data_IF_537104400364
#
_entry.id   IF_537104400364
#
_cell.length_a   1.000
_cell.length_b   1.000
_cell.length_c   1.000
_cell.angle_alpha   90.00
_cell.angle_beta   90.00
_cell.angle_gamma   90.00
#
_symmetry.space_group_name_H-M   'P 1'
#
loop_
_entity.id
_entity.type
_entity.pdbx_description
1 polymer ?
#
# COMPACT_ATOMS: atom_id res chain seq x y z
N UNK A 1 -4.53 24.44 10.38
CA UNK A 1 -3.40 23.56 9.65
C UNK A 1 -4.28 22.32 9.78
N UNK A 2 -4.14 21.41 8.70
CA UNK A 2 -5.13 20.40 8.67
C UNK A 2 -4.25 19.53 9.28
N UNK A 3 -4.10 19.09 10.23
CA UNK A 3 -3.01 17.41 10.24
C UNK A 3 -3.85 16.30 10.03
N UNK A 4 -3.13 15.72 8.65
CA UNK A 4 -4.03 14.18 8.36
C UNK A 4 -4.01 13.51 9.41
N UNK A 5 -5.03 12.88 9.83
CA UNK A 5 -5.65 11.90 11.11
C UNK A 5 -5.66 10.66 9.95
N UNK A 6 -4.23 10.38 10.23
CA UNK A 6 -3.60 8.44 10.18
C UNK A 6 -4.92 8.17 8.46
N UNK A 7 -3.88 8.32 8.12
CA UNK A 7 -4.60 6.89 6.47
C UNK A 7 -4.07 5.71 7.12
N UNK A 8 -5.47 4.66 6.96
CA UNK A 8 -4.92 3.44 7.21
C UNK A 8 -4.72 2.66 5.68
N UNK A 9 -4.11 1.67 5.40
CA UNK A 9 -3.92 0.36 4.25
C UNK A 9 -5.60 0.21 4.81
N UNK A 10 -6.26 -0.37 2.76
CA UNK A 10 -7.27 -1.09 2.56
C UNK A 10 -7.62 -1.21 1.32
N UNK A 11 -8.30 -3.20 1.28
CA UNK A 11 -8.34 -3.19 0.23
C UNK A 11 -10.03 -3.69 -0.38
N UNK A 12 -10.45 -3.02 -1.45
CA UNK A 12 -11.71 -3.11 -1.58
C UNK A 12 -12.46 -4.42 -1.66
N UNK A 13 -12.16 -5.66 -1.50
CA UNK A 13 -12.96 -6.76 -2.02
C UNK A 13 -13.41 -7.12 -0.29
N UNK A 14 -13.11 -6.39 0.53
CA UNK A 14 -14.62 -6.97 2.00
C UNK A 14 -15.09 -5.92 2.31
N UNK A 15 -15.07 -5.00 1.52
CA UNK A 15 -16.40 -3.94 2.09
C UNK A 15 -17.09 -3.20 0.83
N UNK A 16 -18.08 -2.98 0.37
CA UNK A 16 -18.37 -2.05 -0.27
C UNK A 16 -17.65 -0.67 -0.75
N UNK A 17 -17.47 -0.50 -2.10
CA UNK A 17 -16.44 0.70 -1.62
C UNK A 17 -16.74 2.05 -1.43
N UNK A 18 -18.81 2.51 -1.56
CA UNK A 18 -19.26 2.88 -1.16
C UNK A 18 -19.27 3.30 0.76
N UNK A 19 -19.27 2.57 0.81
CA UNK A 19 -19.37 2.12 2.79
C UNK A 19 -17.57 2.20 3.22
N UNK A 20 -17.04 2.07 2.28
CA UNK A 20 -15.11 2.29 2.93
C UNK A 20 -14.84 3.49 3.45
N UNK A 21 -15.36 4.96 2.80
CA UNK A 21 -15.27 6.32 2.94
C UNK A 21 -16.09 6.32 4.83
N UNK A 22 -17.13 5.65 4.31
CA UNK A 22 -18.53 6.19 5.71
C UNK A 22 -17.66 5.86 7.00
N UNK A 23 -17.20 4.48 6.59
CA UNK A 23 -16.45 3.90 8.04
C UNK A 23 -14.89 4.81 8.34
N UNK A 24 -14.36 5.08 7.58
CA UNK A 24 -13.26 6.46 7.83
C UNK A 24 -13.77 7.10 8.64
N UNK A 25 -14.12 7.94 8.02
CA UNK A 25 -15.00 9.05 8.73
C UNK A 25 -15.77 8.74 10.14
N UNK A 26 -16.40 7.98 9.96
CA UNK A 26 -16.84 7.76 11.24
C UNK A 26 -15.87 7.16 12.64
N UNK A 27 -14.67 7.02 11.82
CA UNK A 27 -13.51 6.80 12.75
C UNK A 27 -12.53 8.00 13.03
N UNK A 28 -12.56 9.00 12.56
CA UNK A 28 -12.56 10.01 12.82
C UNK A 28 -11.19 10.43 11.64
N UNK A 29 -10.87 9.37 10.71
CA UNK A 29 -9.83 9.36 9.68
C UNK A 29 -10.20 10.68 8.60
N UNK A 30 -9.23 11.08 8.40
CA UNK A 30 -9.58 12.16 7.33
C UNK A 30 -8.85 11.73 5.94
N UNK A 31 -8.53 10.45 5.59
CA UNK A 31 -7.97 9.89 4.39
C UNK A 31 -7.43 8.73 4.67
N UNK A 32 -7.32 7.63 3.49
CA UNK A 32 -7.26 6.58 3.28
C UNK A 32 -5.99 5.94 2.30
N UNK A 33 -5.02 4.83 2.19
CA UNK A 33 -4.74 4.70 1.23
C UNK A 33 -5.14 3.35 0.98
N UNK A 34 -5.55 3.04 -0.63
CA UNK A 34 -5.93 2.09 -1.17
C UNK A 34 -4.95 0.95 -2.02
N UNK A 35 -4.87 -0.08 -1.62
CA UNK A 35 -3.71 -1.15 -2.12
C UNK A 35 -4.02 -1.95 -2.38
N UNK A 36 -5.08 -2.27 -3.73
CA UNK A 36 -5.17 -3.62 -3.67
C UNK A 36 -4.56 -4.86 -3.98
N UNK A 37 -4.08 -5.87 -3.99
CA UNK A 37 -3.22 -6.72 -5.09
C UNK A 37 -2.92 -6.71 -6.58
N UNK A 38 -2.23 -6.40 -6.75
CA UNK A 38 -1.29 -6.36 -7.96
C UNK A 38 -2.60 -5.25 -9.38
N UNK A 39 -3.37 -4.24 -8.79
CA UNK A 39 -4.34 -3.47 -9.44
C UNK A 39 -4.54 -2.33 -8.78
N UNK A 40 -4.46 -0.95 -9.32
CA UNK A 40 -4.85 0.05 -8.53
C UNK A 40 -6.61 0.64 -9.22
N UNK A 41 -7.29 -0.29 -9.88
CA UNK A 41 -8.58 0.04 -10.34
C UNK A 41 -9.77 0.32 -9.20
N UNK A 42 -9.24 -0.17 -8.06
CA UNK A 42 -10.54 0.19 -6.90
C UNK A 42 -10.49 1.29 -6.47
N UNK A 43 -9.01 1.66 -6.38
CA UNK A 43 -8.60 3.07 -5.74
C UNK A 43 -9.17 4.13 -6.97
N UNK A 44 -9.22 3.93 -8.08
CA UNK A 44 -9.42 4.79 -8.82
C UNK A 44 -11.19 5.08 -9.16
N UNK A 45 -11.94 3.80 -9.04
CA UNK A 45 -12.97 3.91 -8.68
C UNK A 45 -13.47 4.38 -7.62
N UNK A 46 -12.36 4.12 -6.68
CA UNK A 46 -13.06 5.13 -5.49
C UNK A 46 -12.81 6.79 -5.21
N UNK A 47 -12.06 7.07 -5.95
CA UNK A 47 -11.57 8.61 -6.48
C UNK A 47 -13.08 9.80 -6.95
N UNK A 48 -13.93 9.05 -7.55
CA UNK A 48 -15.11 9.59 -8.12
C UNK A 48 -15.79 9.66 -7.09
N UNK A 49 -15.54 8.92 -5.85
CA UNK A 49 -16.71 9.01 -4.45
C UNK A 49 -16.08 9.35 -3.35
N UNK A 50 -14.76 9.86 -3.19
CA UNK A 50 -14.40 10.68 -2.25
C UNK A 50 -14.74 12.16 -2.11
N UNK A 51 -15.55 12.67 -0.76
CA UNK A 51 -15.94 13.83 -0.48
C UNK A 51 -14.78 14.32 -0.11
N UNK A 52 -15.20 15.96 -0.52
CA UNK A 52 -13.99 17.01 -0.40
C UNK A 52 -13.46 17.32 0.83
N UNK A 53 -12.40 17.10 0.88
CA UNK A 53 -11.35 17.21 1.94
C UNK A 53 -10.90 16.25 2.43
N UNK A 54 -11.76 15.01 2.06
CA UNK A 54 -10.62 14.14 2.50
C UNK A 54 -9.84 13.18 1.64
N UNK A 55 -8.68 12.70 2.13
CA UNK A 55 -7.23 12.49 0.86
C UNK A 55 -7.95 11.15 0.39
N UNK A 56 -7.35 10.67 -0.68
CA UNK A 56 -7.23 9.48 -1.26
C UNK A 56 -5.95 9.26 -1.85
N UNK A 57 -4.88 8.24 -1.12
CA UNK A 57 -3.92 7.76 -1.58
C UNK A 57 -3.79 6.47 -2.48
N UNK A 58 -4.05 6.69 -3.94
CA UNK A 58 -4.26 5.49 -4.53
C UNK A 58 -2.66 4.80 -4.69
N UNK A 59 -2.15 3.42 -4.36
CA UNK A 59 -1.49 2.50 -4.18
C UNK A 59 -2.11 1.10 -4.91
N UNK A 60 -1.09 0.51 -4.64
CA UNK A 60 -0.71 -1.18 -5.30
C UNK A 60 -0.02 -1.76 -4.55
N UNK A 61 -0.46 -2.66 -3.92
CA UNK A 61 0.31 -3.96 -3.12
C UNK A 61 0.78 -4.91 -4.43
N UNK A 62 2.14 -4.99 -4.85
CA UNK A 62 2.58 -5.80 -5.86
C UNK A 62 3.07 -6.68 -5.75
N UNK A 63 3.14 -8.00 -5.94
CA UNK A 63 3.90 -9.26 -6.12
C UNK A 63 4.18 -9.03 -7.20
N UNK A 64 6.19 -9.17 -6.33
CA UNK A 64 7.30 -9.58 -7.38
C UNK A 64 7.63 -10.59 -7.63
N UNK A 65 8.67 -11.13 -8.12
CA UNK A 65 9.33 -12.22 -7.79
C UNK A 65 9.71 -13.07 -6.58
N UNK A 66 10.05 -12.16 -5.44
CA UNK A 66 11.02 -11.94 -4.68
C UNK A 66 9.85 -11.82 -2.99
N UNK A 67 8.27 -11.32 -3.10
CA UNK A 67 7.50 -11.35 -2.04
C UNK A 67 6.75 -10.22 -2.88
N UNK A 68 6.33 -9.28 -1.37
CA UNK A 68 5.16 -8.20 -1.71
C UNK A 68 6.21 -6.75 -1.95
N UNK A 69 6.07 -5.89 -2.84
CA UNK A 69 6.05 -4.32 -2.35
C UNK A 69 4.82 -3.42 -2.30
N UNK A 70 4.20 -2.74 -1.47
CA UNK A 70 3.51 -1.69 -1.49
C UNK A 70 4.02 -0.19 -2.47
N UNK A 71 3.48 0.02 -3.23
CA UNK A 71 3.92 1.23 -3.67
C UNK A 71 2.75 1.98 -3.77
N UNK A 72 3.09 3.54 -3.32
CA UNK A 72 1.42 4.75 -3.08
C UNK A 72 2.31 5.44 -4.03
N UNK A 73 1.05 6.63 -4.19
CA UNK A 73 1.22 7.73 -5.50
C UNK A 73 1.14 7.22 -6.71
N UNK A 74 0.30 5.93 -6.99
CA UNK A 74 0.28 5.65 -8.26
C UNK A 74 -0.41 6.44 -9.39
N UNK A 75 -0.35 6.59 -10.89
CA UNK A 75 -1.13 7.00 -11.52
C UNK A 75 -1.36 5.17 -12.64
N UNK A 76 -0.65 4.57 -12.52
CA UNK A 76 -0.17 3.54 -13.55
C UNK A 76 -0.47 2.61 -12.95
N UNK A 77 -1.07 0.90 -12.80
CA UNK A 77 -0.65 -0.25 -12.52
C UNK A 77 0.98 -0.65 -12.61
N UNK A 78 1.83 -1.33 -11.61
CA UNK A 78 2.73 -1.75 -11.90
C UNK A 78 2.25 -3.10 -12.49
N UNK A 79 3.39 -4.22 -13.14
CA UNK A 79 2.97 -4.91 -13.49
C UNK A 79 3.90 -6.04 -12.23
N UNK A 80 2.77 -7.15 -12.34
CA UNK A 80 3.59 -8.07 -11.34
C UNK A 80 4.78 -8.83 -11.64
N UNK A 81 5.27 -9.77 -11.06
CA UNK A 81 6.47 -10.52 -11.27
C UNK A 81 7.59 -9.95 -11.92
N UNK A 82 7.95 -9.02 -11.69
CA UNK A 82 9.21 -8.25 -11.89
C UNK A 82 10.06 -8.55 -10.44
N UNK A 83 11.22 -8.07 -10.72
CA UNK A 83 12.46 -8.12 -9.38
C UNK A 83 11.85 -7.05 -8.88
N UNK A 84 12.09 -7.05 -7.12
CA UNK A 84 12.07 -6.10 -6.58
C UNK A 84 12.82 -4.57 -7.01
N UNK A 85 13.63 -4.49 -7.13
CA UNK A 85 14.30 -3.57 -8.08
C UNK A 85 14.03 -3.14 -9.03
N UNK A 86 13.63 -3.77 -10.07
CA UNK A 86 12.51 -3.20 -11.37
C UNK A 86 11.18 -2.66 -10.90
N UNK A 87 10.76 -3.01 -9.68
CA UNK A 87 9.28 -2.90 -9.07
C UNK A 87 9.32 -1.49 -8.67
N UNK A 88 10.14 -1.37 -7.90
CA UNK A 88 10.95 -0.32 -6.41
C UNK A 88 10.95 0.86 -7.97
N UNK A 89 11.68 0.36 -9.21
CA UNK A 89 12.11 1.74 -10.17
C UNK A 89 11.21 2.07 -10.75
N UNK A 90 10.12 1.57 -11.07
CA UNK A 90 9.15 1.90 -11.96
C UNK A 90 7.66 2.37 -10.77
N UNK A 91 7.60 2.13 -9.08
CA UNK A 91 7.17 3.09 -8.53
C UNK A 91 8.27 4.69 -8.05
N UNK A 92 9.30 4.70 -8.52
CA UNK A 92 10.06 5.96 -8.47
C UNK A 92 9.75 6.52 -9.53
N UNK A 93 9.45 5.68 -10.26
CA UNK A 93 9.39 6.84 -11.80
C UNK A 93 7.84 7.53 -12.08
N UNK A 94 6.93 7.01 -11.54
CA UNK A 94 5.93 7.27 -11.24
C UNK A 94 6.08 8.45 -9.73
N UNK A 95 7.09 9.26 -9.19
CA UNK A 95 7.10 9.89 -7.85
C UNK A 95 6.38 9.19 -6.59
N UNK A 96 6.22 7.83 -7.46
CA UNK A 96 5.54 6.93 -5.99
C UNK A 96 6.26 6.38 -4.35
N UNK A 97 5.76 6.63 -3.94
CA UNK A 97 6.85 5.93 -2.35
C UNK A 97 6.78 4.53 -2.15
N UNK A 98 7.76 3.48 -1.87
CA UNK A 98 7.94 2.38 -1.54
C UNK A 98 7.94 1.74 -0.18
N UNK A 99 7.26 1.28 0.20
CA UNK A 99 6.55 0.51 1.06
C UNK A 99 6.85 -1.09 1.03
N UNK A 100 7.36 -1.62 2.31
CA UNK A 100 7.32 -3.30 2.66
C UNK A 100 6.79 -3.36 3.46
N UNK A 101 5.37 -4.48 3.19
CA UNK A 101 4.53 -4.29 3.94
C UNK A 101 4.16 -5.40 5.29
N UNK A 102 4.89 -6.05 5.14
CA UNK A 102 5.04 -7.21 6.46
C UNK A 102 6.81 -7.89 6.72
N UNK A 103 7.71 -6.97 6.82
CA UNK A 103 9.47 -7.62 6.47
C UNK A 103 9.63 -8.77 7.14
N UNK A 104 8.81 -8.79 8.37
CA UNK A 104 8.98 -10.15 9.49
C UNK A 104 8.38 -10.89 10.10
N UNK A 105 6.93 -10.80 9.09
CA UNK A 105 5.65 -11.99 9.24
C UNK A 105 5.78 -13.31 9.01
N UNK A 106 7.38 -14.02 9.64
CA UNK A 106 7.70 -15.39 8.84
C UNK A 106 6.31 -16.60 8.76
N UNK A 107 5.62 -16.16 9.12
CA UNK A 107 4.36 -17.19 8.59
C UNK A 107 3.77 -16.51 7.55
N UNK A 108 4.31 -15.29 6.71
CA UNK A 108 3.46 -15.26 5.81
C UNK A 108 4.77 -15.71 4.47
N UNK A 109 3.70 -16.19 3.36
CA UNK A 109 4.14 -16.56 2.37
C UNK A 109 5.12 -15.66 1.32
N UNK A 110 3.91 -14.43 1.58
CA UNK A 110 4.16 -13.42 0.69
C UNK A 110 5.31 -12.33 0.99
N UNK A 111 6.04 -12.64 1.95
CA UNK A 111 6.97 -12.22 2.67
C UNK A 111 8.32 -11.51 1.65
N UNK A 112 8.74 -10.31 1.42
CA UNK A 112 10.05 -10.53 0.71
C UNK A 112 11.06 -11.46 1.42
N UNK A 113 11.42 -11.32 0.59
CA UNK A 113 12.79 -12.47 0.87
C UNK A 113 14.30 -11.48 1.82
N UNK A 114 14.78 -12.20 2.95
CA UNK A 114 15.39 -11.35 3.60
C UNK A 114 17.16 -10.77 3.06
N UNK A 115 17.24 -12.00 2.18
CA UNK A 115 18.61 -11.12 1.07
C UNK A 115 18.08 -10.09 0.33
N UNK A 116 17.01 -10.19 0.05
CA UNK A 116 16.33 -9.24 -1.04
C UNK A 116 16.00 -7.77 -0.21
N UNK A 117 15.47 -8.07 1.14
CA UNK A 117 15.24 -6.71 1.79
C UNK A 117 16.24 -6.07 1.95
N UNK A 118 17.31 -6.98 2.65
CA UNK A 118 18.95 -6.43 2.54
C UNK A 118 19.74 -5.02 1.66
N UNK A 119 19.02 -5.90 0.70
CA UNK A 119 20.07 -5.54 -0.83
C UNK A 119 19.24 -4.11 -1.02
N UNK A 120 17.47 -4.20 -1.11
CA UNK A 120 16.91 -2.98 -1.22
C UNK A 120 16.30 -1.96 -0.50
N UNK A 121 16.83 -2.03 1.25
CA UNK A 121 16.58 -0.98 2.36
C UNK A 121 16.79 0.33 2.17
N UNK A 122 18.18 0.46 1.14
CA UNK A 122 18.20 1.88 1.29
C UNK A 122 17.52 2.49 0.07
N UNK A 123 16.72 1.58 -0.39
CA UNK A 123 15.44 2.30 -1.74
C UNK A 123 14.28 2.06 -1.29
N UNK A 124 13.66 1.74 -0.05
CA UNK A 124 12.47 1.94 0.73
C UNK A 124 12.23 3.13 1.29
N UNK A 125 11.39 3.26 1.44
CA UNK A 125 10.89 4.88 1.72
C UNK A 125 10.39 4.50 3.29
N UNK A 126 9.49 3.49 3.57
CA UNK A 126 8.52 3.13 5.03
C UNK A 126 8.63 1.30 4.98
N UNK A 127 8.21 0.43 5.85
CA UNK A 127 7.21 0.05 5.98
C UNK A 127 6.77 -0.58 6.84
N UNK A 128 5.24 -1.64 6.77
CA UNK A 128 4.21 -1.47 7.81
C UNK A 128 4.79 -3.07 8.71
N UNK A 129 4.93 -2.67 9.90
CA UNK A 129 4.89 -4.22 10.57
C UNK A 129 3.16 -4.41 10.86
N UNK A 130 3.19 -5.59 10.69
CA UNK A 130 1.41 -6.29 10.71
C UNK A 130 1.75 -6.33 12.88
N UNK A 131 0.92 -6.86 13.53
CA UNK A 131 0.61 -7.40 14.51
C UNK A 131 1.72 -8.85 14.23
N UNK A 132 3.02 -8.82 14.20
CA UNK A 132 3.78 -9.33 14.13
C UNK A 132 3.86 -10.77 15.17
N UNK A 133 2.99 -10.99 15.82
CA UNK A 133 2.99 -12.11 16.67
C UNK A 133 4.21 -12.03 17.80
N UNK A 134 5.04 -10.72 18.00
CA UNK A 134 6.10 -10.68 19.26
C UNK A 134 5.28 -10.22 20.23
N UNK A 135 4.43 -11.43 20.81
CA UNK A 135 4.20 -11.03 22.27
C UNK A 135 5.66 -10.26 23.02
N UNK A 136 5.55 -9.14 23.65
CA UNK A 136 5.99 -8.80 24.01
C UNK A 136 5.92 -9.35 26.02
#
# INVERSE_FOLDING_TARGET
>A
MDGIQCATKATIGRIPIDKLVDICISKGLTGIAVTDHNTIEGALRLKELIPKGFVLIIGEEILTDSGELIGYFLETPIPKGLSADETIDKIKQQGGLVCVPHPFDRFRKSRLDTEVLARIIDKVDTYICGDDGIQQ
#
